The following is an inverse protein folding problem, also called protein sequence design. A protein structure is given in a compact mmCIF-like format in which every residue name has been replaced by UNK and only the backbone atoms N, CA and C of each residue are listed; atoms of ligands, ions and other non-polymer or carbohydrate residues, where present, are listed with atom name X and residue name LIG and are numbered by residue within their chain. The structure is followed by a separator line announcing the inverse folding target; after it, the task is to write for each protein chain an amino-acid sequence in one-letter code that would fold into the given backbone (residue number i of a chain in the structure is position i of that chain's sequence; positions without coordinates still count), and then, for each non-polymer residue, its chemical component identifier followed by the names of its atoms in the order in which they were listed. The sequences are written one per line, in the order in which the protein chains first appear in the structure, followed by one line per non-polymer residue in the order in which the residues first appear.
data_IF_776795631817
#
_entry.id   IF_776795631817
#
_cell.length_a   1.000
_cell.length_b   1.000
_cell.length_c   1.000
_cell.angle_alpha   90.00
_cell.angle_beta   90.00
_cell.angle_gamma   90.00
#
_symmetry.space_group_name_H-M   'P 1'
#
loop_
_entity.id
_entity.type
_entity.pdbx_description
1 polymer ?
#
# COMPACT_ATOMS: atom_id res chain seq x y z
N UNK A 1 -21.56 -8.38 5.28
CA UNK A 1 -22.42 -7.70 4.66
C UNK A 1 -21.13 -6.31 4.10
N UNK A 2 -20.87 -5.79 3.04
CA UNK A 2 -19.92 -4.84 2.30
C UNK A 2 -19.85 -4.13 2.58
N UNK A 3 -21.36 -3.48 3.27
CA UNK A 3 -21.46 -1.92 3.74
C UNK A 3 -20.25 -1.84 5.13
N UNK A 4 -19.21 -0.67 5.19
CA UNK A 4 -18.72 -0.29 5.45
C UNK A 4 -17.38 -0.34 6.47
N UNK A 5 -16.71 -1.04 5.36
CA UNK A 5 -15.46 -1.37 6.12
C UNK A 5 -14.75 0.55 5.66
N UNK A 6 -14.60 1.38 6.48
CA UNK A 6 -14.11 2.66 6.50
C UNK A 6 -12.90 2.76 5.88
N UNK A 7 -12.23 2.89 5.20
CA UNK A 7 -11.05 3.03 4.62
C UNK A 7 -10.53 1.82 3.38
N UNK A 8 -11.22 1.65 2.48
CA UNK A 8 -11.03 1.37 1.13
C UNK A 8 -10.68 2.64 0.27
N UNK A 9 -9.08 2.31 -0.21
CA UNK A 9 -9.27 3.43 -1.13
C UNK A 9 -9.37 2.84 -2.45
N UNK A 10 -9.48 3.67 -3.77
CA UNK A 10 -9.76 3.71 -5.28
C UNK A 10 -8.84 2.65 -5.77
N UNK A 11 -7.51 2.01 -5.59
CA UNK A 11 -6.37 1.12 -5.64
C UNK A 11 -7.54 -0.43 -5.16
N UNK A 12 -7.46 -0.38 -3.78
CA UNK A 12 -8.12 -1.86 -3.40
C UNK A 12 -9.29 -2.02 -3.80
N UNK A 13 -10.23 -1.63 -4.10
CA UNK A 13 -11.34 -1.39 -4.62
C UNK A 13 -11.24 -2.20 -6.68
N UNK A 14 -10.03 -1.55 -7.05
CA UNK A 14 -9.38 -1.60 -8.43
C UNK A 14 -9.07 -3.06 -8.54
N UNK A 15 -8.40 -3.56 -7.36
CA UNK A 15 -7.73 -4.61 -8.06
C UNK A 15 -9.04 -5.73 -7.45
N UNK A 16 -9.59 -5.38 -6.64
CA UNK A 16 -10.70 -6.56 -6.47
C UNK A 16 -11.85 -6.43 -7.61
N UNK A 17 -12.28 -5.68 -8.51
CA UNK A 17 -13.12 -5.38 -9.79
C UNK A 17 -11.70 -6.13 -10.84
N UNK A 18 -11.29 -6.27 -11.03
CA UNK A 18 -9.62 -6.76 -11.84
C UNK A 18 -10.02 -8.34 -11.08
N UNK A 19 -9.71 -8.74 -10.33
CA UNK A 19 -10.16 -9.99 -9.23
C UNK A 19 -11.23 -10.83 -9.64
N UNK A 20 -12.73 -10.21 -9.57
CA UNK A 20 -13.50 -10.97 -10.12
C UNK A 20 -14.17 -10.64 -11.37
N UNK A 21 -12.86 -10.76 -12.72
CA UNK A 21 -13.29 -10.35 -13.70
C UNK A 21 -14.15 -9.51 -14.14
N UNK A 22 -14.20 -8.14 -13.43
CA UNK A 22 -15.06 -7.69 -14.17
C UNK A 22 -14.28 -6.22 -15.14
N UNK A 23 -15.33 -5.75 -16.04
CA UNK A 23 -14.28 -4.81 -16.48
C UNK A 23 -14.60 -3.37 -16.19
N UNK A 24 -12.82 -2.93 -15.93
CA UNK A 24 -12.52 -1.82 -15.22
C UNK A 24 -12.87 -0.52 -16.20
N UNK A 25 -14.00 0.64 -15.65
CA UNK A 25 -14.06 1.97 -16.29
C UNK A 25 -12.73 2.68 -16.27
N UNK A 26 -11.92 3.10 -17.51
CA UNK A 26 -11.00 3.97 -17.44
C UNK A 26 -10.89 5.11 -16.30
N UNK A 27 -12.60 6.02 -16.10
CA UNK A 27 -12.57 7.13 -15.21
C UNK A 27 -13.34 6.56 -14.27
N UNK A 28 -13.05 5.08 -13.51
CA UNK A 28 -13.75 4.66 -12.42
C UNK A 28 -13.69 5.59 -11.73
N UNK A 29 -14.80 5.96 -10.67
CA UNK A 29 -14.59 6.92 -9.14
C UNK A 29 -14.89 5.37 -7.98
N UNK A 30 -14.77 5.99 -6.99
CA UNK A 30 -14.52 4.93 -5.85
C UNK A 30 -16.12 4.34 -5.81
N UNK A 31 -17.05 4.94 -5.82
CA UNK A 31 -18.31 4.96 -5.79
C UNK A 31 -18.55 3.68 -7.02
N UNK A 32 -18.23 4.54 -8.10
CA UNK A 32 -18.28 3.26 -9.58
C UNK A 32 -18.35 2.12 -9.48
N UNK A 33 -16.60 1.67 -8.83
CA UNK A 33 -15.90 1.11 -8.28
C UNK A 33 -16.93 -0.33 -7.01
N UNK A 34 -17.77 0.63 -6.82
CA UNK A 34 -18.62 -0.11 -5.49
C UNK A 34 -19.77 -0.64 -6.03
N UNK A 35 -20.28 0.06 -6.76
CA UNK A 35 -21.21 -0.36 -7.48
C UNK A 35 -21.39 -1.46 -8.49
N UNK A 36 -20.26 -1.69 -9.25
CA UNK A 36 -19.73 -2.55 -9.89
C UNK A 36 -19.56 -3.98 -9.07
N UNK A 37 -18.92 -3.99 -8.32
CA UNK A 37 -18.65 -5.19 -7.23
C UNK A 37 -20.08 -5.46 -7.09
N UNK A 38 -20.64 -4.24 -6.13
CA UNK A 38 -22.02 -5.07 -5.70
C UNK A 38 -22.92 -5.45 -6.64
N UNK A 39 -23.12 -5.22 -7.81
CA UNK A 39 -23.70 -5.98 -9.16
C UNK A 39 -22.91 -6.86 -9.26
N UNK A 40 -21.61 -7.29 -9.50
CA UNK A 40 -21.00 -8.26 -9.90
C UNK A 40 -22.17 -9.95 -9.63
N UNK A 41 -21.74 -10.68 -10.50
CA UNK A 41 -21.91 -12.30 -10.31
C UNK A 41 -21.09 -12.55 -9.00
N UNK A 42 -20.10 -12.74 -9.01
CA UNK A 42 -19.31 -13.56 -7.51
C UNK A 42 -19.83 -12.28 -6.12
N UNK A 43 -20.46 -11.54 -6.35
CA UNK A 43 -20.48 -11.07 -5.37
C UNK A 43 -21.81 -11.31 -4.96
N UNK A 44 -23.04 -11.61 -5.54
CA UNK A 44 -24.22 -12.66 -5.34
C UNK A 44 -24.40 -13.49 -5.37
N UNK A 45 -23.38 -14.23 -5.99
CA UNK A 45 -23.26 -15.58 -5.59
C UNK A 45 -22.38 -16.02 -4.14
N UNK A 46 -20.91 -15.13 -4.08
CA UNK A 46 -19.92 -15.62 -2.99
C UNK A 46 -20.05 -13.96 -2.38
N UNK A 47 -20.17 -13.20 -1.27
CA UNK A 47 -20.10 -12.53 -0.83
C UNK A 47 -18.65 -12.25 -0.14
N UNK A 48 -18.73 -13.48 0.58
CA UNK A 48 -17.63 -13.63 1.39
C UNK A 48 -15.98 -14.00 0.82
N UNK A 49 -16.25 -14.65 -0.38
CA UNK A 49 -14.94 -14.48 -1.64
C UNK A 49 -14.84 -13.29 -1.40
N UNK A 50 -15.48 -12.43 -2.07
CA UNK A 50 -15.43 -10.64 -2.57
C UNK A 50 -14.59 -9.99 -1.18
N UNK A 51 -14.77 -9.98 0.41
CA UNK A 51 -14.84 -9.81 1.04
C UNK A 51 -13.05 -10.17 1.66
N UNK A 52 -12.92 -11.55 1.28
CA UNK A 52 -11.63 -12.10 1.36
C UNK A 52 -10.84 -11.41 0.59
N UNK A 53 -10.80 -11.09 -0.99
CA UNK A 53 -10.29 -10.30 -1.76
C UNK A 53 -9.83 -8.65 -0.99
N UNK A 54 -10.88 -8.09 -0.89
CA UNK A 54 -10.92 -6.94 -0.42
C UNK A 54 -9.94 -6.77 1.26
N UNK A 55 -9.95 -7.54 1.93
CA UNK A 55 -9.60 -8.14 3.38
C UNK A 55 -7.76 -7.98 2.91
N UNK A 56 -7.21 -8.82 1.77
CA UNK A 56 -6.42 -8.93 1.36
C UNK A 56 -5.72 -7.98 0.89
N UNK A 57 -6.14 -7.34 0.10
CA UNK A 57 -5.66 -6.28 -0.84
C UNK A 57 -5.02 -4.81 -0.07
N UNK A 58 -6.23 -4.66 1.07
CA UNK A 58 -5.65 -3.70 2.05
C UNK A 58 -4.34 -4.56 3.01
N UNK A 59 -4.63 -5.14 3.37
CA UNK A 59 -3.45 -6.11 4.12
C UNK A 59 -1.96 -5.44 3.58
N UNK A 60 -2.32 -6.11 2.29
CA UNK A 60 -0.66 -6.01 1.35
C UNK A 60 -0.59 -4.56 0.99
N UNK A 61 -1.28 -3.32 0.92
CA UNK A 61 -0.73 -2.15 0.95
C UNK A 61 -0.54 -1.83 2.37
N UNK A 62 -0.88 -2.10 3.52
CA UNK A 62 -0.75 -2.23 4.73
C UNK A 62 0.45 -2.60 5.03
N UNK A 63 1.43 -4.12 4.39
CA UNK A 63 2.59 -4.37 3.93
C UNK A 63 3.32 -3.74 3.78
N UNK A 64 3.33 -3.37 2.31
CA UNK A 64 3.99 -2.67 1.40
C UNK A 64 4.27 -1.24 2.38
N UNK A 65 3.47 -0.58 2.96
CA UNK A 65 3.74 1.10 3.08
C UNK A 65 4.73 0.55 4.39
N UNK A 66 4.18 -0.35 5.78
CA UNK A 66 5.27 -0.63 6.63
C UNK A 66 6.58 -1.04 6.00
N UNK A 67 6.81 -1.52 5.19
CA UNK A 67 8.21 -1.92 4.04
C UNK A 67 8.90 -1.37 4.10
N UNK A 68 7.88 -0.39 3.10
CA UNK A 68 8.78 0.82 2.25
C UNK A 68 8.89 1.82 3.75
N UNK A 69 8.33 2.55 4.56
CA UNK A 69 8.73 3.44 5.94
C UNK A 69 10.02 2.54 6.52
N UNK A 70 9.99 1.38 6.66
CA UNK A 70 11.45 0.71 7.02
C UNK A 70 12.48 0.88 6.47
N UNK A 71 12.37 0.61 5.35
CA UNK A 71 13.49 1.04 4.04
C UNK A 71 14.35 2.14 4.52
N UNK A 72 13.04 3.15 4.25
CA UNK A 72 13.52 4.94 4.49
C UNK A 72 14.00 4.84 5.30
N UNK A 73 13.50 4.38 6.89
CA UNK A 73 14.47 4.54 7.65
C UNK A 73 15.38 4.13 8.04
N UNK A 74 15.78 2.80 7.49
CA UNK A 74 17.26 2.08 7.45
C UNK A 74 18.44 3.17 6.53
N UNK A 75 17.80 3.76 5.32
CA UNK A 75 18.72 4.37 4.59
C UNK A 75 19.26 5.93 5.18
N UNK A 76 18.07 6.42 6.22
CA UNK A 76 18.57 7.58 6.78
C UNK A 76 19.33 7.57 8.21
N UNK A 77 18.93 6.22 8.87
CA UNK A 77 20.30 5.68 9.39
C UNK A 77 21.75 5.43 9.00
N UNK A 78 21.34 5.14 7.72
CA UNK A 78 22.98 4.34 6.92
C UNK A 78 23.76 6.02 6.51
N UNK A 79 22.89 6.92 6.02
CA UNK A 79 23.35 8.16 5.92
C UNK A 79 24.04 8.72 6.90
N UNK A 80 23.06 9.16 8.28
CA UNK A 80 23.61 9.59 9.28
C UNK A 80 24.79 9.15 9.60
N UNK A 81 24.92 7.80 9.95
CA UNK A 81 26.14 6.99 10.08
C UNK A 81 27.31 6.97 9.12
N UNK A 82 27.31 7.62 7.93
CA UNK A 82 28.09 7.64 7.19
C UNK A 82 28.48 9.11 7.35
N UNK A 83 27.66 10.31 7.41
CA UNK A 83 27.94 11.44 7.42
C UNK A 83 29.04 11.39 8.97
N UNK A 84 28.50 10.72 9.73
CA UNK A 84 29.32 10.89 11.01
C UNK A 84 30.57 10.21 11.14
N UNK A 85 30.68 9.47 11.15
CA UNK A 85 32.07 8.68 9.96
C UNK A 85 33.17 9.87 9.33
N UNK A 86 32.29 10.33 8.48
CA UNK A 86 33.12 11.14 7.50
C UNK A 86 34.17 12.41 8.43
N UNK A 87 32.84 13.04 9.45
CA UNK A 87 32.67 14.21 9.99
C UNK A 87 34.02 13.89 11.19
N UNK A 88 34.19 12.90 11.57
CA UNK A 88 35.06 12.19 12.74
C UNK A 88 36.58 12.19 11.80
N UNK A 89 36.75 11.84 10.64
CA UNK A 89 37.79 11.67 10.01
C UNK A 89 38.58 13.13 9.53
N UNK A 90 37.27 13.58 9.20
CA UNK A 90 38.26 15.00 9.17
C UNK A 90 38.62 15.39 10.09
N UNK A 91 37.89 15.44 11.30
CA UNK A 91 38.46 16.35 12.80
C UNK A 91 39.77 15.62 13.19
N UNK A 92 39.85 14.24 13.10
CA UNK A 92 41.04 13.64 12.94
C UNK A 92 42.39 13.78 12.67
N UNK A 93 42.10 14.26 11.24
CA UNK A 93 42.95 14.31 10.15
C UNK A 93 43.76 16.34 10.77
N UNK A 94 42.60 17.21 10.79
CA UNK A 94 42.79 18.72 11.33
C UNK A 94 43.67 18.70 12.88
N UNK A 95 43.19 17.88 13.47
CA UNK A 95 44.08 17.78 14.90
C UNK A 95 45.42 16.92 15.56
N UNK A 96 45.92 16.57 13.75
CA UNK A 96 47.31 15.95 13.78
C UNK A 96 48.39 16.88 12.82
N UNK A 97 48.32 18.22 12.11
CA UNK A 97 49.06 19.01 12.05
C UNK A 97 49.42 20.51 12.92
#
# INVERSE_FOLDING_TARGET
MFQAAKGFIKEDLLFVVEEIGETLPTKATISKLKDIILKSKEYSEDPDFVASILITAVADRKKKKKKEKSEKRRRKVSKKRRENSNKKRESDNLNSN
#
